data_IF_929464241787
#
_entry.id   IF_929464241787
#
_cell.length_a   1.000
_cell.length_b   1.000
_cell.length_c   1.000
_cell.angle_alpha   90.00
_cell.angle_beta   90.00
_cell.angle_gamma   90.00
#
_symmetry.space_group_name_H-M   'P 1'
#
loop_
_entity.id
_entity.type
_entity.pdbx_description
1 polymer ?
#
# COMPACT_ATOMS: atom_id res chain seq x y z
N UNK A 1 -20.71 23.72 28.01
CA UNK A 1 -22.09 24.47 27.44
C UNK A 1 -22.42 24.02 26.22
N UNK A 2 -23.00 22.73 25.77
CA UNK A 2 -23.83 22.60 24.38
C UNK A 2 -23.90 21.48 24.47
N UNK A 3 -25.00 21.04 25.28
CA UNK A 3 -25.32 19.95 25.04
C UNK A 3 -25.96 19.11 23.39
N UNK A 4 -26.34 17.95 22.74
CA UNK A 4 -26.58 17.82 21.26
C UNK A 4 -27.48 16.43 21.86
N UNK A 5 -28.45 16.64 21.32
CA UNK A 5 -29.89 15.88 22.07
C UNK A 5 -29.88 14.53 21.29
N UNK A 6 -29.58 13.86 21.98
CA UNK A 6 -30.44 12.06 21.14
C UNK A 6 -31.81 12.18 20.44
N UNK A 7 -31.34 11.83 19.17
CA UNK A 7 -32.77 11.51 18.60
C UNK A 7 -32.93 10.38 18.04
N UNK A 8 -33.29 9.33 18.60
CA UNK A 8 -33.01 7.93 18.44
C UNK A 8 -34.46 7.34 16.80
N UNK A 9 -33.72 7.36 15.94
CA UNK A 9 -34.82 6.78 14.94
C UNK A 9 -34.21 5.37 14.28
N UNK A 10 -35.32 4.10 14.57
CA UNK A 10 -35.38 2.88 14.40
C UNK A 10 -36.09 2.70 13.05
N UNK A 11 -34.71 2.37 12.17
CA UNK A 11 -35.05 1.65 11.05
C UNK A 11 -35.11 0.31 10.79
N UNK A 12 -36.49 -0.11 10.15
CA UNK A 12 -36.88 -1.24 10.11
C UNK A 12 -36.21 -1.95 9.06
N UNK A 13 -35.63 -3.39 9.42
CA UNK A 13 -34.54 -4.31 8.40
C UNK A 13 -35.31 -5.00 6.89
N UNK A 14 -35.68 -4.60 6.05
CA UNK A 14 -36.38 -5.77 5.31
C UNK A 14 -34.80 -6.08 3.90
N UNK A 15 -34.70 -7.70 4.19
CA UNK A 15 -33.90 -8.28 3.31
C UNK A 15 -34.82 -8.56 2.66
N UNK A 16 -34.49 -7.97 1.05
CA UNK A 16 -34.83 -8.73 -0.12
C UNK A 16 -33.63 -8.29 -1.63
N UNK A 17 -33.38 -9.68 -1.57
CA UNK A 17 -32.43 -10.04 -3.04
C UNK A 17 -32.30 -8.54 -4.15
N UNK A 18 -31.46 -7.93 -3.61
CA UNK A 18 -30.49 -7.62 -4.76
C UNK A 18 -28.67 -6.92 -4.36
N UNK A 19 -28.28 -7.66 -4.50
CA UNK A 19 -27.04 -7.07 -3.51
C UNK A 19 -26.07 -6.22 -3.79
N UNK A 20 -26.46 -4.92 -3.54
CA UNK A 20 -26.32 -3.31 -3.54
C UNK A 20 -26.40 -2.88 -2.19
N UNK A 21 -25.93 -2.46 -1.34
CA UNK A 21 -26.02 -2.23 0.39
C UNK A 21 -25.65 -1.12 0.35
N UNK A 22 -27.22 0.02 0.40
CA UNK A 22 -27.45 1.56 0.30
C UNK A 22 -27.28 1.73 1.89
N UNK A 23 -26.22 1.99 2.21
CA UNK A 23 -25.75 2.74 3.64
C UNK A 23 -24.86 3.84 3.51
N UNK A 24 -25.41 4.35 2.82
CA UNK A 24 -24.63 6.31 3.30
C UNK A 24 -25.78 7.09 3.70
N UNK A 25 -26.47 6.23 4.84
CA UNK A 25 -26.84 7.12 6.30
C UNK A 25 -25.88 7.50 7.40
N UNK A 26 -25.50 9.04 7.46
CA UNK A 26 -25.00 9.33 8.60
C UNK A 26 -25.30 8.87 10.27
N UNK A 27 -24.90 7.90 11.01
CA UNK A 27 -25.31 7.46 12.20
C UNK A 27 -24.35 5.79 12.50
N UNK A 28 -23.46 6.72 13.30
CA UNK A 28 -21.88 5.94 13.66
C UNK A 28 -21.43 5.46 12.63
N UNK A 29 -20.21 5.48 12.37
CA UNK A 29 -19.20 5.60 11.12
C UNK A 29 -18.49 4.28 11.65
N UNK A 30 -19.25 2.75 11.53
CA UNK A 30 -18.80 1.79 11.06
C UNK A 30 -18.07 1.29 10.07
N UNK A 31 -17.07 0.92 10.58
CA UNK A 31 -16.11 0.24 10.26
C UNK A 31 -16.44 -0.19 8.42
N UNK A 32 -15.73 -0.14 7.50
CA UNK A 32 -15.83 -1.01 6.33
C UNK A 32 -14.69 -1.14 5.57
N UNK A 33 -14.19 -2.11 5.42
CA UNK A 33 -13.25 -2.93 4.54
C UNK A 33 -13.93 -3.23 3.73
N UNK A 34 -13.91 -2.52 2.19
CA UNK A 34 -14.82 -3.14 1.12
C UNK A 34 -13.16 -3.47 0.00
N UNK A 35 -13.54 -4.14 -0.61
CA UNK A 35 -12.48 -4.27 -2.22
C UNK A 35 -13.73 -3.94 -3.43
N UNK A 36 -13.32 -3.02 -4.30
CA UNK A 36 -14.44 -2.58 -5.07
C UNK A 36 -15.94 -3.07 -5.01
N UNK A 37 -16.64 -2.10 -3.91
CA UNK A 37 -18.08 -2.11 -3.52
C UNK A 37 -18.34 -3.21 -2.83
N UNK A 38 -17.96 -5.08 -2.67
CA UNK A 38 -17.95 -5.87 -2.18
C UNK A 38 -17.34 -5.95 -0.44
N UNK A 39 -18.08 -5.66 0.39
CA UNK A 39 -17.29 -5.50 1.93
C UNK A 39 -16.99 -7.14 2.29
N UNK A 40 -15.74 -6.75 2.45
CA UNK A 40 -14.68 -8.23 2.92
C UNK A 40 -15.71 -8.38 4.49
N UNK A 41 -15.54 -9.97 4.60
CA UNK A 41 -16.32 -10.72 5.57
C UNK A 41 -15.15 -12.41 5.95
N UNK A 42 -15.64 -12.40 6.54
CA UNK A 42 -15.27 -14.11 6.96
C UNK A 42 -15.19 -15.24 5.86
N UNK A 43 -16.76 -15.16 5.50
CA UNK A 43 -17.28 -15.86 4.79
C UNK A 43 -17.14 -15.81 3.42
N UNK A 44 -16.51 -14.32 2.49
CA UNK A 44 -16.40 -14.10 1.35
C UNK A 44 -14.94 -13.79 0.96
N UNK A 45 -13.72 -14.25 2.12
CA UNK A 45 -12.63 -13.97 1.98
C UNK A 45 -12.13 -14.36 1.43
N UNK A 46 -12.18 -15.47 1.02
CA UNK A 46 -11.09 -16.41 -0.23
C UNK A 46 -12.05 -16.01 -1.29
N UNK A 47 -12.90 -15.62 -1.47
CA UNK A 47 -13.78 -15.94 -2.57
C UNK A 47 -14.00 -13.59 -3.47
N UNK A 48 -13.36 -12.75 -2.83
CA UNK A 48 -14.03 -11.29 -3.05
C UNK A 48 -13.87 -11.15 -4.50
N UNK A 49 -13.85 -11.80 -5.47
CA UNK A 49 -14.20 -11.66 -6.72
C UNK A 49 -14.41 -13.06 -7.58
N UNK A 50 -15.66 -13.81 -7.36
CA UNK A 50 -15.97 -15.11 -7.87
C UNK A 50 -16.44 -15.44 -9.30
N UNK A 51 -16.99 -14.18 -9.79
CA UNK A 51 -16.81 -14.00 -11.05
C UNK A 51 -15.49 -13.21 -12.34
N UNK A 52 -14.42 -13.04 -11.47
CA UNK A 52 -13.66 -12.71 -12.15
C UNK A 52 -13.29 -11.56 -13.01
N UNK A 53 -14.54 -10.59 -12.15
CA UNK A 53 -14.41 -9.23 -12.97
C UNK A 53 -13.61 -8.40 -12.70
N UNK A 54 -12.54 -8.43 -11.95
CA UNK A 54 -11.75 -7.91 -11.77
C UNK A 54 -10.06 -8.31 -11.38
N UNK A 55 -9.84 -9.59 -10.76
CA UNK A 55 -9.07 -10.29 -10.18
C UNK A 55 -8.44 -11.17 -11.76
N UNK A 56 -7.49 -10.79 -12.59
CA UNK A 56 -7.19 -11.32 -14.33
C UNK A 56 -6.06 -12.56 -13.87
N UNK A 57 -5.31 -12.59 -12.68
CA UNK A 57 -4.33 -13.78 -12.22
C UNK A 57 -4.30 -13.51 -10.53
N UNK A 58 -3.76 -14.92 -10.22
CA UNK A 58 -3.18 -14.75 -9.17
C UNK A 58 -4.45 -15.15 -7.86
N UNK A 59 -4.45 -15.04 -6.80
CA UNK A 59 -4.95 -14.67 -5.97
C UNK A 59 -5.02 -13.44 -4.74
N UNK A 60 -6.63 -12.56 -4.50
CA UNK A 60 -6.88 -12.04 -3.50
C UNK A 60 -7.92 -12.56 -2.69
N UNK A 61 -7.09 -12.44 -1.03
CA UNK A 61 -7.52 -13.28 0.52
C UNK A 61 -7.85 -11.89 0.99
N UNK A 62 -8.90 -12.24 1.71
CA UNK A 62 -9.16 -11.50 3.22
C UNK A 62 -9.09 -12.49 4.32
N UNK A 63 -8.51 -12.50 5.62
CA UNK A 63 -8.36 -12.90 6.30
C UNK A 63 -9.64 -12.41 7.57
N UNK A 64 -10.18 -12.25 8.04
CA UNK A 64 -11.13 -11.50 9.53
C UNK A 64 -10.38 -11.43 10.20
N UNK A 65 -10.02 -12.77 10.65
CA UNK A 65 -9.24 -12.90 12.12
C UNK A 65 -8.14 -12.04 12.61
N UNK A 66 -7.55 -12.23 11.52
CA UNK A 66 -6.32 -11.33 11.51
C UNK A 66 -6.15 -10.24 10.57
N UNK A 67 -7.24 -9.65 10.17
CA UNK A 67 -7.44 -8.66 9.24
C UNK A 67 -6.14 -8.57 8.38
N UNK A 68 -5.97 -9.47 7.81
CA UNK A 68 -5.06 -9.35 6.56
C UNK A 68 -5.58 -9.80 5.30
N UNK A 69 -4.94 -8.50 4.70
CA UNK A 69 -5.19 -8.28 3.10
C UNK A 69 -4.06 -9.41 2.26
N UNK A 70 -4.14 -10.89 1.37
CA UNK A 70 -2.77 -10.72 0.94
C UNK A 70 -3.42 -11.20 -0.81
N UNK A 71 -2.09 -10.54 -1.41
CA UNK A 71 -1.96 -10.39 -3.21
C UNK A 71 -1.23 -11.37 -3.12
N UNK A 72 -1.52 -12.56 -3.95
CA UNK A 72 -0.35 -13.42 -4.24
C UNK A 72 -0.59 -13.65 -5.90
N UNK A 73 0.62 -13.25 -6.27
CA UNK A 73 0.84 -13.12 -7.72
C UNK A 73 -0.77 -12.42 -8.61
N UNK A 74 -1.11 -11.60 -7.69
CA UNK A 74 -2.37 -10.92 -8.03
C UNK A 74 -2.28 -9.85 -9.29
N UNK A 75 -2.89 -9.87 -10.33
CA UNK A 75 -3.53 -8.75 -11.80
C UNK A 75 -4.42 -8.71 -11.27
N UNK A 76 -4.98 -7.09 -10.85
CA UNK A 76 -6.13 -6.43 -10.62
C UNK A 76 -6.27 -5.71 -11.71
N UNK A 77 -7.21 -5.52 -12.25
CA UNK A 77 -7.48 -5.08 -13.78
C UNK A 77 -9.22 -4.05 -13.76
N UNK A 78 -8.74 -2.82 -13.27
CA UNK A 78 -10.15 -1.98 -13.36
C UNK A 78 -10.20 -1.19 -14.44
N UNK A 79 -11.55 -0.92 -15.27
CA UNK A 79 -11.30 0.03 -15.85
C UNK A 79 -12.52 0.69 -16.11
N UNK A 80 -13.34 2.00 -17.30
CA UNK A 80 -14.68 2.29 -16.74
C UNK A 80 -15.83 1.32 -17.01
N UNK A 81 -15.51 0.61 -17.45
CA UNK A 81 -16.90 -0.28 -18.05
C UNK A 81 -17.15 -1.60 -16.97
N UNK A 82 -16.51 -1.88 -16.03
CA UNK A 82 -16.42 -3.35 -14.93
C UNK A 82 -16.15 -2.17 -13.40
N UNK A 83 -16.05 -1.09 -13.39
CA UNK A 83 -15.97 -0.05 -12.45
C UNK A 83 -17.42 0.21 -11.27
N UNK A 84 -17.64 -0.68 -10.40
CA UNK A 84 -18.35 -0.85 -10.08
C UNK A 84 -18.95 0.97 -9.44
N UNK A 85 -20.33 0.94 -9.89
CA UNK A 85 -21.00 2.77 -9.30
C UNK A 85 -21.30 2.69 -8.31
N UNK A 86 -21.42 3.97 -7.73
CA UNK A 86 -22.85 4.41 -6.66
C UNK A 86 -23.61 5.42 -6.95
N UNK A 87 -24.45 5.47 -6.10
CA UNK A 87 -25.61 6.94 -6.64
C UNK A 87 -25.55 7.21 -5.60
N UNK A 88 -25.45 8.88 -6.06
CA UNK A 88 -25.69 9.90 -4.75
C UNK A 88 -26.95 10.32 -4.52
N UNK A 89 -26.83 11.09 -3.04
CA UNK A 89 -28.28 11.27 -2.89
C UNK A 89 -29.02 12.61 -4.02
N UNK A 90 -27.96 12.61 -4.71
CA UNK A 90 -28.68 14.04 -5.99
C UNK A 90 -28.92 12.81 -7.01
N UNK A 91 -28.97 11.79 -7.21
CA UNK A 91 -29.30 10.51 -7.71
C UNK A 91 -28.10 11.05 -9.26
N UNK A 92 -27.23 11.29 -8.74
CA UNK A 92 -25.70 11.05 -10.05
C UNK A 92 -25.01 10.00 -9.39
N UNK A 93 -24.80 9.13 -10.76
CA UNK A 93 -23.85 8.38 -10.68
C UNK A 93 -22.65 8.82 -10.54
N UNK A 94 -21.74 7.86 -9.73
CA UNK A 94 -20.14 8.05 -9.32
C UNK A 94 -19.31 6.44 -8.94
N UNK A 95 -18.29 6.30 -9.76
CA UNK A 95 -17.34 5.27 -9.94
C UNK A 95 -17.15 4.86 -8.71
N UNK A 96 -17.24 3.73 -8.09
CA UNK A 96 -16.52 3.18 -6.65
C UNK A 96 -14.89 4.16 -6.14
N UNK A 97 -14.36 4.70 -5.57
CA UNK A 97 -13.18 5.34 -5.86
C UNK A 97 -12.63 4.46 -4.66
N UNK A 98 -10.80 3.49 -5.04
CA UNK A 98 -10.46 3.00 -4.35
C UNK A 98 -10.73 1.60 -4.76
N UNK A 99 -9.59 0.57 -5.14
CA UNK A 99 -9.58 -0.72 -4.88
C UNK A 99 -9.90 -1.80 -3.97
N UNK A 100 -9.18 -1.10 -3.08
CA UNK A 100 -9.15 -1.55 -1.58
C UNK A 100 -9.88 -0.20 -0.82
N UNK A 101 -10.43 -0.35 0.51
CA UNK A 101 -11.03 1.10 0.40
C UNK A 101 -11.36 0.67 2.33
N UNK A 102 -10.44 1.19 3.24
CA UNK A 102 -10.92 1.12 4.65
C UNK A 102 -11.25 2.42 5.26
N UNK A 103 -12.57 2.01 5.50
CA UNK A 103 -13.26 3.06 5.84
C UNK A 103 -13.69 3.00 7.86
N UNK A 104 -12.98 3.90 8.18
CA UNK A 104 -12.90 3.92 9.48
C UNK A 104 -12.78 2.64 10.53
N UNK A 105 -11.44 2.10 10.24
CA UNK A 105 -10.74 0.98 10.86
C UNK A 105 -10.41 1.33 11.99
N UNK A 106 -11.37 -0.05 13.05
CA UNK A 106 -10.96 -0.09 14.36
C UNK A 106 -9.63 -0.35 15.17
N UNK A 107 -8.62 -1.51 13.69
CA UNK A 107 -8.19 -1.86 14.41
C UNK A 107 -6.62 -1.79 13.33
N UNK A 108 -5.31 -2.56 13.47
CA UNK A 108 -4.45 -2.43 12.73
C UNK A 108 -4.78 -3.53 11.21
N UNK A 109 -4.56 -3.08 10.34
CA UNK A 109 -4.38 -4.08 8.88
C UNK A 109 -3.63 -4.30 8.19
N UNK A 110 -3.41 -5.44 7.97
CA UNK A 110 -2.51 -5.81 6.83
C UNK A 110 -2.24 -6.00 5.66
N UNK A 111 -1.75 -5.59 4.81
CA UNK A 111 -1.26 -6.15 3.24
C UNK A 111 -0.25 -7.08 3.15
N UNK A 112 -0.51 -8.17 2.66
CA UNK A 112 0.33 -8.82 2.45
C UNK A 112 0.53 -9.05 1.09
N UNK A 113 2.03 -8.74 0.28
CA UNK A 113 2.61 -9.04 -1.16
C UNK A 113 3.17 -10.60 -1.08
N UNK A 114 3.16 -11.32 -1.94
CA UNK A 114 3.71 -12.67 -1.58
C UNK A 114 3.80 -12.48 -3.75
N UNK A 115 4.81 -12.97 -4.43
CA UNK A 115 5.00 -12.74 -5.92
C UNK A 115 5.34 -10.93 -5.88
N UNK A 116 5.12 -11.43 -7.27
CA UNK A 116 4.47 -10.36 -8.11
C UNK A 116 3.36 -10.10 -8.35
N UNK A 117 2.72 -8.60 -7.82
CA UNK A 117 1.16 -7.87 -8.08
C UNK A 117 1.37 -7.15 -8.49
N UNK A 118 0.38 -6.69 -9.22
CA UNK A 118 -0.04 -5.67 -10.53
C UNK A 118 -1.68 -5.07 -10.40
N UNK A 119 -1.68 -3.54 -10.34
CA UNK A 119 -3.39 -3.20 -9.68
C UNK A 119 -3.20 -1.95 -11.22
N UNK A 120 -3.96 -2.11 -12.05
CA UNK A 120 -4.28 -0.87 -12.92
C UNK A 120 -5.47 -0.43 -12.97
N UNK A 121 -5.69 0.80 -12.81
CA UNK A 121 -7.37 1.36 -12.60
C UNK A 121 -7.65 2.66 -13.82
N UNK A 122 -8.48 2.85 -14.53
CA UNK A 122 -8.42 3.55 -15.36
C UNK A 122 -9.25 4.87 -14.46
N UNK A 123 -9.91 4.90 -13.66
CA UNK A 123 -10.83 5.74 -12.98
C UNK A 123 -10.61 6.35 -11.74
N UNK A 124 -10.09 4.99 -10.85
CA UNK A 124 -9.67 4.82 -9.46
C UNK A 124 -8.28 4.80 -8.88
N UNK A 125 -8.02 5.37 -8.05
CA UNK A 125 -6.46 4.59 -7.01
C UNK A 125 -6.72 3.55 -6.41
N UNK A 126 -4.97 2.86 -6.09
CA UNK A 126 -4.90 1.32 -5.39
C UNK A 126 -6.03 1.57 -3.76
N UNK A 127 -6.07 2.54 -3.37
CA UNK A 127 -6.73 2.51 -2.00
C UNK A 127 -6.83 3.87 -1.31
N UNK A 128 -7.89 3.92 -0.67
CA UNK A 128 -8.33 5.31 -0.02
C UNK A 128 -8.56 4.30 1.77
N UNK A 129 -6.95 4.77 2.04
CA UNK A 129 -7.27 4.35 3.20
C UNK A 129 -7.85 5.34 4.59
N UNK A 130 -9.30 5.35 4.58
CA UNK A 130 -9.87 6.12 5.80
C UNK A 130 -10.12 7.52 5.19
N UNK A 131 -11.63 7.84 5.32
CA UNK A 131 -11.57 9.20 5.74
C UNK A 131 -11.61 9.88 7.16
N UNK A 132 -11.39 11.27 7.71
CA UNK A 132 -11.20 11.96 8.55
C UNK A 132 -12.08 11.25 9.82
N UNK A 133 -11.20 10.96 10.79
CA UNK A 133 -11.54 10.67 12.40
C UNK A 133 -11.64 9.44 12.71
N UNK A 134 -10.62 8.21 12.27
CA UNK A 134 -10.10 6.77 12.02
C UNK A 134 -9.67 7.11 13.52
N UNK A 135 -9.50 5.89 14.70
CA UNK A 135 -8.49 5.97 15.74
C UNK A 135 -7.13 5.61 14.99
N UNK A 136 -5.90 5.73 16.22
CA UNK A 136 -4.95 5.39 15.47
C UNK A 136 -4.41 4.40 15.27
N UNK A 137 -5.03 4.03 14.46
CA UNK A 137 -4.22 2.52 13.65
C UNK A 137 -3.39 2.54 12.63
N UNK A 138 -2.55 0.82 12.78
CA UNK A 138 -2.04 0.99 11.42
C UNK A 138 -2.48 0.33 10.57
N UNK A 139 -1.47 0.32 9.64
CA UNK A 139 -1.58 -0.14 8.16
C UNK A 139 -0.14 -0.41 7.49
N UNK A 140 0.16 -1.73 7.72
CA UNK A 140 1.04 -2.54 7.45
C UNK A 140 1.38 -3.14 6.02
N UNK A 141 2.52 -2.74 4.68
CA UNK A 141 2.28 -3.23 3.99
C UNK A 141 3.65 -4.04 3.70
N UNK A 142 3.25 -5.65 3.81
CA UNK A 142 4.72 -6.46 3.89
C UNK A 142 4.54 -7.30 3.48
N UNK A 143 5.76 -8.78 3.27
CA UNK A 143 5.43 -9.95 3.04
C UNK A 143 6.31 -10.29 2.08
N UNK A 144 7.55 -9.75 1.75
CA UNK A 144 8.67 -10.08 0.50
C UNK A 144 8.59 -9.79 -0.76
N UNK A 145 6.82 -9.58 -1.39
CA UNK A 145 6.79 -9.85 -2.71
C UNK A 145 6.80 -7.88 -3.12
N UNK A 146 6.07 -7.83 -4.34
CA UNK A 146 6.94 -6.57 -4.82
C UNK A 146 4.96 -6.17 -5.37
N UNK A 147 4.60 -5.02 -5.76
CA UNK A 147 3.44 -4.45 -5.89
C UNK A 147 3.67 -3.24 -6.79
N UNK A 148 3.26 -3.17 -8.26
CA UNK A 148 3.00 -2.03 -9.62
C UNK A 148 1.57 -1.62 -9.41
N UNK A 149 1.45 -0.08 -9.37
CA UNK A 149 0.40 0.05 -9.38
C UNK A 149 0.29 1.31 -10.43
N UNK A 150 -0.51 1.04 -11.78
CA UNK A 150 -1.39 2.31 -12.52
C UNK A 150 -2.36 2.27 -12.40
N UNK A 151 -2.36 3.66 -11.69
CA UNK A 151 -3.74 4.07 -11.13
C UNK A 151 -3.96 5.81 -12.23
N UNK A 152 -5.26 5.32 -12.57
CA UNK A 152 -6.39 6.58 -13.02
C UNK A 152 -6.44 7.57 -12.22
N UNK A 153 -6.09 7.97 -11.10
CA UNK A 153 -6.39 8.81 -9.86
C UNK A 153 -5.14 8.79 -9.13
N UNK A 154 -5.33 8.86 -7.75
CA UNK A 154 -3.77 8.50 -6.70
C UNK A 154 -3.32 7.26 -6.76
N UNK A 155 -2.01 6.49 -6.68
CA UNK A 155 -1.70 5.73 -6.17
C UNK A 155 -2.19 5.23 -5.08
N UNK A 156 -1.10 5.21 -4.18
CA UNK A 156 -1.97 5.13 -2.64
C UNK A 156 -2.55 6.56 -1.51
N UNK A 157 -3.56 6.89 -1.24
CA UNK A 157 -4.38 7.83 -0.79
C UNK A 157 -4.75 7.38 0.95
N UNK A 158 -3.19 7.95 1.74
CA UNK A 158 -3.46 7.62 3.04
C UNK A 158 -3.67 8.77 3.99
N UNK A 159 -5.13 8.93 4.64
CA UNK A 159 -5.63 9.74 4.91
C UNK A 159 -5.80 9.40 6.24
N UNK A 160 -5.49 8.64 7.15
CA UNK A 160 -5.49 8.20 8.57
C UNK A 160 -4.36 9.11 9.64
N UNK A 161 -5.08 8.87 10.62
CA UNK A 161 -4.42 9.21 12.08
C UNK A 161 -3.15 9.06 11.69
N UNK A 162 -2.89 7.28 11.59
CA UNK A 162 -1.58 6.67 12.60
C UNK A 162 -0.65 6.65 11.28
N UNK A 163 -0.01 5.15 11.32
CA UNK A 163 1.19 5.09 10.47
C UNK A 163 0.81 4.17 9.30
N UNK A 164 1.27 4.54 7.94
CA UNK A 164 1.14 3.66 7.09
C UNK A 164 2.96 3.02 6.83
N UNK A 165 2.93 1.86 6.98
CA UNK A 165 4.54 0.91 7.21
C UNK A 165 4.45 0.39 5.51
N UNK A 166 5.92 0.57 4.74
CA UNK A 166 6.19 -0.66 3.77
C UNK A 166 7.37 -0.86 4.18
N UNK A 167 7.49 -2.30 4.23
CA UNK A 167 8.47 -3.01 4.98
C UNK A 167 8.95 -4.32 4.22
N UNK A 168 9.84 -4.31 4.34
CA UNK A 168 10.57 -5.79 3.06
C UNK A 168 9.64 -5.85 1.68
N UNK A 169 9.42 -4.79 1.04
CA UNK A 169 8.41 -5.14 -0.48
C UNK A 169 9.27 -4.33 -1.41
N UNK A 170 8.69 -4.25 -2.63
CA UNK A 170 9.04 -3.15 -3.77
C UNK A 170 7.78 -2.63 -4.06
N UNK A 171 8.06 -1.61 -4.12
CA UNK A 171 6.71 -0.89 -4.56
C UNK A 171 7.04 -0.02 -5.96
N UNK A 172 6.18 -0.35 -6.91
CA UNK A 172 6.33 0.75 -8.25
C UNK A 172 4.70 1.62 -8.67
N UNK A 173 4.91 2.61 -8.09
CA UNK A 173 3.60 3.74 -8.38
C UNK A 173 3.48 4.24 -9.53
N UNK A 174 2.53 4.73 -10.43
CA UNK A 174 2.49 5.48 -11.56
C UNK A 174 1.09 6.03 -11.09
N UNK A 175 0.71 7.38 -11.45
CA UNK A 175 -0.63 7.78 -10.58
C UNK A 175 -1.05 8.78 -11.14
N UNK A 176 -1.79 9.19 -11.84
CA UNK A 176 -2.42 10.62 -13.12
C UNK A 176 -2.19 11.89 -11.56
N UNK A 177 -2.73 11.12 -10.25
CA UNK A 177 -3.23 12.94 -9.78
C UNK A 177 -1.64 12.48 -8.81
N UNK A 178 -1.50 11.62 -7.53
CA UNK A 178 -0.49 11.55 -6.09
C UNK A 178 -0.28 10.38 -6.37
N UNK A 179 1.23 10.17 -6.20
CA UNK A 179 1.65 8.51 -5.97
C UNK A 179 1.43 8.15 -5.09
N UNK A 180 2.00 8.69 -3.66
CA UNK A 180 1.36 7.95 -2.83
C UNK A 180 0.71 9.72 -1.80
N UNK A 181 0.16 9.40 -1.38
CA UNK A 181 -0.61 11.12 -0.63
C UNK A 181 -1.01 10.99 0.40
N UNK A 182 -0.48 11.41 1.79
CA UNK A 182 -1.31 11.09 2.97
C UNK A 182 -2.19 12.48 3.30
N UNK A 183 -2.78 12.82 4.67
CA UNK A 183 -3.61 13.30 4.65
C UNK A 183 -3.63 14.36 5.63
N UNK A 184 -1.85 15.02 6.09
CA UNK A 184 -1.04 15.78 6.81
C UNK A 184 -1.36 15.74 8.60
N UNK A 185 -2.19 14.42 8.73
CA UNK A 185 -1.96 13.54 10.08
C UNK A 185 -1.09 12.23 10.09
N UNK A 186 -1.06 11.68 8.95
CA UNK A 186 -1.03 10.08 8.60
C UNK A 186 0.61 10.30 8.78
N UNK A 187 1.43 9.14 9.01
CA UNK A 187 2.70 8.86 9.38
C UNK A 187 3.27 7.90 8.15
N UNK A 188 4.19 7.98 7.51
CA UNK A 188 4.77 7.11 6.11
C UNK A 188 6.31 6.62 7.11
N UNK A 189 6.19 5.08 7.07
CA UNK A 189 7.32 4.65 7.46
C UNK A 189 7.97 3.66 6.22
N UNK A 190 8.89 4.25 5.74
CA UNK A 190 9.81 3.19 4.92
C UNK A 190 10.72 2.14 5.04
N UNK A 191 10.39 0.93 5.37
CA UNK A 191 11.43 0.01 6.37
C UNK A 191 12.14 -0.81 4.78
N UNK A 192 13.21 -0.53 4.72
CA UNK A 192 14.01 -2.54 3.81
C UNK A 192 13.73 -3.06 2.73
N UNK A 193 12.68 -1.35 2.14
CA UNK A 193 11.60 -1.45 0.76
C UNK A 193 12.52 -0.57 -0.29
N UNK A 194 12.30 -1.03 -1.49
CA UNK A 194 12.35 -0.03 -2.75
C UNK A 194 10.80 0.70 -3.10
N UNK A 195 10.96 1.63 -3.26
CA UNK A 195 9.65 2.54 -3.11
C UNK A 195 10.02 3.76 -4.94
N UNK A 196 9.22 3.25 -5.85
CA UNK A 196 9.20 4.30 -7.20
C UNK A 196 8.05 4.83 -6.86
N UNK A 197 8.15 6.44 -6.70
CA UNK A 197 6.49 6.91 -7.42
C UNK A 197 6.78 7.68 -8.61
N UNK A 198 5.60 7.98 -8.90
CA UNK A 198 5.32 9.07 -10.60
C UNK A 198 4.14 9.78 -10.43
N UNK A 199 4.30 10.44 -10.16
CA UNK A 199 2.85 11.05 -10.16
C UNK A 199 2.87 12.83 -10.44
N UNK A 200 1.81 13.79 -11.32
CA UNK A 200 1.88 14.55 -11.58
C UNK A 200 1.78 16.15 -10.42
N UNK A 201 1.02 15.73 -9.59
CA UNK A 201 0.73 16.34 -8.17
C UNK A 201 1.46 16.25 -6.86
N UNK A 202 2.46 15.17 -7.48
CA UNK A 202 3.10 14.99 -5.96
C UNK A 202 3.71 13.35 -6.12
N UNK A 203 4.86 12.76 -6.42
CA UNK A 203 5.50 11.62 -6.24
C UNK A 203 4.81 10.75 -4.83
N UNK A 204 5.28 11.36 -3.50
CA UNK A 204 5.07 11.17 -2.15
C UNK A 204 4.89 11.97 -1.55
N UNK A 205 3.22 12.46 -0.81
CA UNK A 205 3.44 14.22 -0.29
C UNK A 205 2.14 13.65 0.81
N UNK A 206 1.82 14.78 1.32
CA UNK A 206 1.31 14.82 2.29
C UNK A 206 1.07 14.58 3.60
N UNK A 207 2.25 13.70 3.98
CA UNK A 207 2.39 13.46 5.54
C UNK A 207 2.81 14.08 6.43
N UNK A 208 2.32 13.97 7.72
CA UNK A 208 2.68 14.94 8.79
C UNK A 208 4.61 14.27 9.21
N UNK A 209 4.72 12.82 9.00
CA UNK A 209 6.00 12.77 9.68
C UNK A 209 6.47 11.78 8.56
N UNK A 210 8.03 11.43 8.46
CA UNK A 210 8.71 10.40 7.33
C UNK A 210 9.44 9.59 8.68
N UNK A 211 9.79 8.49 8.07
CA UNK A 211 10.68 7.40 8.71
C UNK A 211 11.42 6.78 7.97
N UNK A 212 12.47 6.81 7.37
CA UNK A 212 13.33 5.56 6.66
C UNK A 212 14.41 5.03 7.45
N UNK A 213 14.47 4.03 7.13
CA UNK A 213 15.17 2.73 7.75
C UNK A 213 15.44 2.08 6.90
N UNK A 214 16.97 1.66 6.86
CA UNK A 214 17.71 0.92 5.51
C UNK A 214 17.35 1.62 4.30
N UNK A 215 16.83 2.56 3.81
CA UNK A 215 16.44 3.29 2.61
C UNK A 215 17.21 4.55 2.92
N UNK A 216 17.19 5.01 1.63
CA UNK A 216 18.13 6.25 0.72
C UNK A 216 17.51 6.20 -0.05
N UNK A 217 17.20 7.96 0.05
CA UNK A 217 16.11 8.55 -1.15
C UNK A 217 17.47 9.10 -1.94
N UNK A 218 17.05 9.00 -3.33
CA UNK A 218 17.61 9.04 -4.47
C UNK A 218 16.98 9.69 -6.01
N UNK A 219 15.72 10.03 -5.45
CA UNK A 219 14.98 10.85 -6.29
C UNK A 219 13.92 11.69 -5.71
N UNK A 220 13.60 12.96 -5.52
CA UNK A 220 14.03 13.63 -6.74
C UNK A 220 15.91 14.39 -5.68
N UNK A 221 16.77 14.65 -6.53
CA UNK A 221 18.13 14.80 -5.91
C UNK A 221 17.67 16.39 -6.04
N UNK A 222 18.31 16.49 -4.82
CA UNK A 222 18.85 18.20 -4.35
C UNK A 222 19.12 19.25 -5.63
N UNK A 223 18.48 20.12 -6.02
CA UNK A 223 19.01 21.15 -7.07
C UNK A 223 20.15 21.92 -6.23
N UNK A 224 21.21 21.53 -6.89
CA UNK A 224 22.41 22.53 -5.89
C UNK A 224 22.51 24.04 -5.88
N UNK A 225 21.14 24.56 -6.91
CA UNK A 225 21.15 25.83 -6.11
C UNK A 225 20.19 26.39 -5.64
N UNK A 226 19.42 25.53 -4.93
CA UNK A 226 18.39 25.42 -4.03
C UNK A 226 18.54 26.62 -2.85
N UNK A 227 17.78 27.80 -2.78
CA UNK A 227 18.29 28.58 -1.02
C UNK A 227 17.00 28.03 0.65
N UNK A 228 17.62 28.38 1.19
CA UNK A 228 16.59 28.27 2.57
C UNK A 228 15.38 28.68 2.10
N UNK A 229 15.09 30.09 1.57
CA UNK A 229 13.56 30.45 1.12
C UNK A 229 13.45 29.31 -0.15
N UNK A 230 13.79 28.99 -0.37
CA UNK A 230 13.31 27.57 -1.43
C UNK A 230 12.40 26.71 -0.72
N UNK A 231 13.00 27.01 0.31
CA UNK A 231 12.50 24.98 0.91
C UNK A 231 11.09 25.85 1.81
N UNK A 232 10.94 26.85 1.71
CA UNK A 232 10.06 27.73 2.89
C UNK A 232 9.00 28.47 1.48
N UNK A 233 9.08 28.49 0.54
CA UNK A 233 8.25 28.58 -0.56
C UNK A 233 7.22 27.55 -1.17
N UNK A 234 5.85 27.26 -0.80
CA UNK A 234 5.54 26.59 -0.98
C UNK A 234 4.80 25.84 -2.92
N UNK A 235 5.40 27.73 -3.25
CA UNK A 235 5.72 27.20 -5.13
C UNK A 235 6.88 27.22 -5.58
N UNK A 236 7.89 26.68 -5.11
CA UNK A 236 9.47 27.10 -5.35
C UNK A 236 9.37 25.68 -5.89
N UNK A 237 10.06 25.64 -7.54
CA UNK A 237 10.12 24.72 -8.52
C UNK A 237 11.71 23.72 -8.22
N UNK A 238 12.65 24.45 -7.24
CA UNK A 238 13.94 24.36 -7.29
C UNK A 238 14.10 23.18 -6.13
N UNK A 239 14.47 22.05 -5.99
CA UNK A 239 14.82 21.22 -5.18
C UNK A 239 15.46 21.03 -4.08
N UNK A 240 14.72 20.92 -2.52
CA UNK A 240 15.50 20.79 -1.70
C UNK A 240 14.78 19.67 -0.92
N UNK A 241 16.06 19.12 -1.32
CA UNK A 241 15.59 17.64 -0.21
C UNK A 241 15.83 17.57 1.02
N UNK A 242 14.26 17.27 1.63
CA UNK A 242 14.32 17.06 3.52
C UNK A 242 15.31 16.26 3.85
N UNK A 243 15.65 16.52 5.16
CA UNK A 243 16.53 15.29 5.72
C UNK A 243 16.41 14.13 5.70
N UNK A 244 15.04 14.03 5.24
CA UNK A 244 14.69 12.17 4.95
C UNK A 244 15.00 11.72 3.65
N UNK A 245 14.95 12.82 2.38
CA UNK A 245 14.87 12.60 1.38
C UNK A 245 13.66 12.96 0.67
N UNK A 246 13.61 13.70 -0.11
CA UNK A 246 12.59 13.52 -1.13
C UNK A 246 11.20 13.46 -1.38
N UNK A 247 10.60 13.50 -0.26
CA UNK A 247 9.25 13.76 0.28
C UNK A 247 8.76 15.04 0.64
N UNK A 248 7.79 15.90 -0.33
CA UNK A 248 7.16 16.97 -0.15
C UNK A 248 6.16 16.80 0.88
N UNK A 249 5.86 17.79 1.84
CA UNK A 249 4.72 18.09 2.68
C UNK A 249 3.63 19.00 1.82
N UNK A 250 3.99 19.41 0.45
CA UNK A 250 3.22 20.54 -0.07
C UNK A 250 2.23 19.35 -1.21
N UNK A 251 1.00 19.41 -1.22
CA UNK A 251 -0.45 18.89 -1.49
C UNK A 251 0.22 19.69 -3.33
N UNK A 252 0.47 19.23 -4.56
CA UNK A 252 0.41 19.46 -5.57
C UNK A 252 2.00 20.38 -6.54
N UNK A 253 3.01 20.16 -5.66
CA UNK A 253 4.68 20.29 -6.12
C UNK A 253 4.81 19.43 -7.40
N UNK A 254 4.89 19.77 -8.38
CA UNK A 254 5.02 19.40 -9.06
C UNK A 254 6.51 18.54 -9.44
N UNK A 255 6.33 17.14 -8.42
CA UNK A 255 7.71 16.18 -8.76
C UNK A 255 6.79 14.85 -9.30
N UNK A 256 7.26 15.06 -10.29
CA UNK A 256 7.14 13.69 -11.49
C UNK A 256 7.20 12.61 -10.93
N UNK A 257 8.50 12.32 -9.91
CA UNK A 257 9.16 11.02 -9.30
C UNK A 257 9.99 11.20 -8.06
N UNK A 258 9.32 10.15 -7.14
CA UNK A 258 10.25 10.05 -6.21
C UNK A 258 10.99 8.59 -6.19
N UNK A 259 11.57 8.20 -5.90
CA UNK A 259 12.92 7.19 -5.41
C UNK A 259 13.37 6.54 -4.12
N UNK A 260 13.01 5.67 -3.36
CA UNK A 260 13.33 5.62 -2.11
C UNK A 260 13.90 4.03 -2.75
N UNK A 261 15.57 3.81 -2.52
CA UNK A 261 16.13 2.84 -2.62
C UNK A 261 16.60 2.51 -1.16
N UNK A 262 15.97 0.78 -0.63
CA UNK A 262 17.15 -0.21 -0.13
C UNK A 262 18.50 0.06 0.17
N UNK A 263 18.87 0.34 1.17
CA UNK A 263 20.44 0.43 1.89
C UNK A 263 20.79 -0.83 1.89
N UNK A 264 21.89 -0.98 0.69
CA UNK A 264 22.27 -2.47 0.82
C UNK A 264 23.37 -2.30 1.59
N UNK A 265 23.69 -3.41 2.41
CA UNK A 265 24.67 -3.49 3.87
C UNK A 265 25.82 -4.34 2.56
N UNK A 266 25.61 -4.70 1.73
CA UNK A 266 26.55 -5.72 0.71
C UNK A 266 26.18 -7.25 0.96
N UNK A 267 24.87 -7.35 2.12
CA UNK A 267 24.32 -8.72 1.61
C UNK A 267 22.64 -8.61 1.14
N UNK A 268 22.53 -8.97 -0.07
CA UNK A 268 21.16 -8.98 -0.71
C UNK A 268 20.20 -9.68 0.75
N UNK A 269 19.23 -9.53 0.80
CA UNK A 269 17.77 -9.24 1.73
C UNK A 269 17.61 -10.80 1.31
N UNK A 270 17.38 -11.72 2.40
CA UNK A 270 16.73 -12.89 2.63
C UNK A 270 15.69 -13.30 1.44
N UNK A 271 16.37 -14.06 0.63
CA UNK A 271 15.16 -14.68 0.10
C UNK A 271 13.96 -15.55 1.18
N UNK A 272 13.57 -15.44 0.66
CA UNK A 272 12.25 -16.38 1.89
C UNK A 272 12.23 -17.92 0.91
N UNK A 273 12.87 -18.73 1.27
CA UNK A 273 12.80 -20.11 1.20
C UNK A 273 11.63 -20.82 1.15
N UNK A 274 10.95 -21.39 0.29
CA UNK A 274 9.84 -22.15 0.57
C UNK A 274 9.50 -23.48 1.77
N UNK A 275 8.83 -23.16 2.48
CA UNK A 275 9.25 -24.73 3.59
C UNK A 275 9.20 -25.66 2.85
N UNK A 276 9.27 -26.50 1.45
CA UNK A 276 9.80 -27.74 1.32
C UNK A 276 11.12 -27.64 0.12
N UNK A 277 11.60 -25.83 0.26
CA UNK A 277 12.80 -25.97 -0.60
C UNK A 277 13.74 -27.09 -0.25
N UNK A 278 14.40 -27.62 -1.26
CA UNK A 278 16.01 -29.01 -1.18
C UNK A 278 17.05 -28.21 -1.54
N UNK A 279 18.06 -27.99 -0.48
CA UNK A 279 19.59 -27.96 -0.73
C UNK A 279 19.99 -27.93 -1.82
N UNK A 280 20.68 -27.51 -3.10
CA UNK A 280 20.98 -27.62 -4.43
C UNK A 280 22.73 -27.62 -4.28
N UNK A 281 23.01 -26.35 -3.35
CA UNK A 281 24.58 -26.26 -3.67
C UNK A 281 24.81 -25.74 -1.86
N UNK A 282 25.90 -26.17 -1.36
CA UNK A 282 27.01 -25.17 -0.35
C UNK A 282 27.74 -24.50 -0.39
N UNK A 283 28.59 -23.61 -0.49
CA UNK A 283 29.68 -22.69 -0.67
C UNK A 283 30.16 -22.07 0.46
N UNK A 284 31.52 -21.79 0.66
CA UNK A 284 32.48 -21.49 1.79
C UNK A 284 32.14 -19.46 1.47
N UNK A 285 32.48 -18.84 2.54
CA UNK A 285 32.32 -17.99 2.13
C UNK A 285 33.32 -17.04 0.96
N UNK A 286 34.10 -17.45 0.10
CA UNK A 286 35.14 -16.99 -0.91
C UNK A 286 34.03 -17.91 -1.92
N UNK A 287 32.70 -18.35 -2.13
CA UNK A 287 32.23 -18.61 -2.91
C UNK A 287 32.49 -20.08 -3.34
N UNK A 288 34.23 -20.61 -3.24
CA UNK A 288 34.10 -22.04 -3.52
C UNK A 288 33.10 -23.27 -3.16
N UNK A 289 32.58 -24.15 -3.90
CA UNK A 289 31.32 -25.02 -3.81
C UNK A 289 31.98 -26.27 -2.77
N UNK A 290 31.57 -26.54 -1.39
CA UNK A 290 31.69 -27.48 -0.63
C UNK A 290 30.59 -28.83 -0.56
N UNK A 291 31.12 -30.10 -0.13
CA UNK A 291 30.28 -30.85 -0.45
C UNK A 291 29.31 -31.19 0.80
N UNK A 292 29.63 -30.56 1.59
CA UNK A 292 28.85 -30.76 2.81
C UNK A 292 29.01 -29.00 3.55
N UNK A 293 28.04 -29.00 4.36
CA UNK A 293 28.35 -27.49 5.07
C UNK A 293 29.22 -28.11 6.25
N UNK A 294 30.40 -27.32 6.31
CA UNK A 294 31.45 -26.79 7.19
C UNK A 294 31.23 -25.96 8.83
N UNK A 295 32.17 -26.08 10.00
CA UNK A 295 31.94 -25.74 10.59
C UNK A 295 32.15 -23.86 10.48
N UNK A 296 31.56 -23.23 10.95
CA UNK A 296 31.45 -21.63 10.50
C UNK A 296 30.14 -21.09 9.90
N UNK A 297 30.39 -19.86 8.54
CA UNK A 297 29.61 -19.42 7.69
C UNK A 297 29.38 -20.56 6.27
N UNK A 298 28.19 -20.95 6.12
CA UNK A 298 28.19 -21.13 4.60
C UNK A 298 27.11 -20.44 4.15
N UNK A 299 27.27 -20.75 2.62
CA UNK A 299 26.34 -19.99 1.56
C UNK A 299 25.33 -21.06 1.04
N UNK A 300 24.21 -21.20 1.02
CA UNK A 300 23.35 -22.26 1.06
C UNK A 300 22.30 -21.72 -0.12
N UNK A 301 22.26 -22.65 -1.52
CA UNK A 301 21.19 -22.27 -2.75
C UNK A 301 20.69 -23.53 -2.80
N UNK A 302 19.05 -23.11 -2.50
CA UNK A 302 18.11 -24.34 -2.82
C UNK A 302 17.63 -23.94 -4.13
N UNK A 303 16.44 -25.17 -4.79
CA UNK A 303 15.90 -25.50 -5.80
C UNK A 303 15.31 -24.64 -6.26
N UNK A 304 14.20 -23.47 -5.34
CA UNK A 304 13.71 -22.20 -5.07
C UNK A 304 14.24 -21.17 -5.91
N UNK A 305 15.73 -21.07 -5.89
CA UNK A 305 16.67 -20.47 -6.32
C UNK A 305 17.11 -19.05 -5.29
N UNK A 306 16.42 -19.70 -4.05
CA UNK A 306 16.96 -18.96 -3.04
C UNK A 306 18.05 -19.00 -2.18
N UNK A 307 18.49 -18.31 -1.32
CA UNK A 307 20.43 -18.05 -1.00
C UNK A 307 20.01 -18.28 0.64
N UNK A 308 20.47 -18.44 1.24
CA UNK A 308 20.67 -18.64 2.75
C UNK A 308 22.18 -18.21 3.22
N UNK A 309 22.59 -18.02 4.83
CA UNK A 309 23.75 -17.90 5.21
C UNK A 309 23.06 -19.05 6.26
N UNK A 310 23.94 -19.92 6.36
CA UNK A 310 23.91 -21.03 7.84
C UNK A 310 24.99 -21.27 8.57
N UNK A 311 24.64 -21.13 9.36
CA UNK A 311 26.15 -21.31 10.77
C UNK A 311 25.92 -23.03 11.00
N UNK A 312 27.03 -23.66 10.71
CA UNK A 312 26.90 -24.70 11.45
C UNK A 312 28.27 -25.02 12.54
#
# INVERSE_FOLDING_TARGET
>A
MKEFLRLRVLAVVLFAAFGVSNSFAQGDLDEQLVFLGITMTKENGNNLDAERKWVKSGTVKYDADTRTITLENAQIVVTAENCPQYQSESGTWYPVIGTFRFYCPTDNITVKLIGKNSITTTQTGFVMLTYQEAENVNIDMIGGGSLSINAGLNGIDDRHNGTFTIKDVDLDIKAKRCGICGGYTSRLVVDNSNVSSEAQYGAICSFKKFSMKGVKCVSPVADPNATAEDAEDPNSTKTVSFEKGGVTNAYGTPWDIAILQRESTGIESKTIVKDNAQVVAVYDVSGRLLKDLQKGINIVRYNDGTVKKIVK
#
